data_IF_975441412823
#
_entry.id   IF_975441412823
#
_cell.length_a   1.000
_cell.length_b   1.000
_cell.length_c   1.000
_cell.angle_alpha   90.00
_cell.angle_beta   90.00
_cell.angle_gamma   90.00
#
_symmetry.space_group_name_H-M   'P 1'
#
loop_
_entity.id
_entity.type
_entity.pdbx_description
1 polymer ?
#
# COMPACT_ATOMS: atom_id res chain seq x y z
N UNK A 1 11.31 -4.29 21.63
CA UNK A 1 10.79 -5.38 21.16
C UNK A 1 10.14 -4.77 19.76
N UNK A 2 11.08 -4.94 18.55
CA UNK A 2 10.72 -4.56 17.28
C UNK A 2 10.78 -5.90 15.89
N UNK A 3 11.03 -7.12 17.01
CA UNK A 3 11.16 -8.24 16.06
C UNK A 3 9.88 -8.86 15.08
N UNK A 4 8.49 -8.45 16.24
CA UNK A 4 7.20 -9.30 15.36
C UNK A 4 6.81 -8.37 14.15
N UNK A 5 6.53 -7.14 14.51
CA UNK A 5 6.59 -6.29 12.62
C UNK A 5 7.78 -6.80 11.59
N UNK A 6 8.75 -6.96 11.98
CA UNK A 6 9.80 -6.97 10.86
C UNK A 6 9.02 -8.37 10.43
N UNK A 7 9.05 -9.45 11.38
CA UNK A 7 8.91 -10.81 10.66
C UNK A 7 7.64 -11.00 9.90
N UNK A 8 6.32 -10.06 10.37
CA UNK A 8 5.58 -9.94 9.52
C UNK A 8 5.60 -9.20 8.08
N UNK A 9 6.06 -8.35 7.85
CA UNK A 9 6.80 -7.48 6.94
C UNK A 9 7.20 -8.65 5.90
N UNK A 10 8.24 -8.70 6.73
CA UNK A 10 8.95 -10.17 6.08
C UNK A 10 7.91 -11.25 5.43
N UNK A 11 7.16 -11.76 5.79
CA UNK A 11 5.77 -12.65 5.58
C UNK A 11 5.28 -11.83 4.25
N UNK A 12 4.36 -10.89 4.69
CA UNK A 12 3.85 -10.10 3.65
C UNK A 12 4.47 -9.68 2.06
N UNK A 13 5.54 -9.19 2.33
CA UNK A 13 6.68 -9.17 1.16
C UNK A 13 6.53 -10.51 0.68
N UNK A 14 7.31 -11.80 0.51
CA UNK A 14 7.46 -12.87 0.69
C UNK A 14 5.75 -13.39 0.00
N UNK A 15 5.05 -13.30 0.68
CA UNK A 15 3.22 -13.54 -0.38
C UNK A 15 3.09 -12.42 -1.56
N UNK A 16 3.24 -11.19 -1.31
CA UNK A 16 3.25 -10.39 -2.55
C UNK A 16 4.13 -10.80 -3.60
N UNK A 17 5.22 -11.42 -3.45
CA UNK A 17 6.30 -11.24 -4.55
C UNK A 17 5.88 -12.81 -5.36
N UNK A 18 5.15 -13.94 -4.44
CA UNK A 18 4.51 -15.29 -4.77
C UNK A 18 3.18 -14.45 -5.74
N UNK A 19 2.06 -14.09 -5.22
CA UNK A 19 1.03 -13.50 -5.97
C UNK A 19 1.01 -12.22 -5.72
N UNK A 20 0.48 -11.24 -6.13
CA UNK A 20 0.14 -9.75 -6.73
C UNK A 20 -0.56 -9.44 -8.03
N UNK A 21 -2.06 -8.67 -7.51
CA UNK A 21 -2.29 -8.25 -9.61
C UNK A 21 -1.82 -7.95 -10.13
N UNK A 22 -1.83 -7.83 -11.13
CA UNK A 22 -1.54 -7.24 -12.57
C UNK A 22 -1.00 -5.75 -12.39
N UNK A 23 -0.04 -5.18 -12.41
CA UNK A 23 -0.01 -3.70 -12.60
C UNK A 23 -0.08 -3.19 -11.25
N UNK A 24 0.07 -4.00 -10.00
CA UNK A 24 0.31 -3.45 -8.60
C UNK A 24 1.60 -3.35 -8.31
N UNK A 25 1.85 -2.27 -7.49
CA UNK A 25 3.87 -2.25 -7.20
C UNK A 25 3.03 -1.97 -5.49
N UNK A 26 4.12 -2.89 -5.30
CA UNK A 26 4.28 -2.78 -3.22
C UNK A 26 6.17 -2.93 -3.32
N UNK A 27 6.77 -2.08 -2.90
CA UNK A 27 8.22 -2.11 -2.40
C UNK A 27 8.79 -1.81 -1.12
N UNK A 28 9.39 -2.46 -0.20
CA UNK A 28 10.01 -1.58 0.53
C UNK A 28 11.34 -0.36 0.45
N UNK A 29 11.02 0.86 0.71
CA UNK A 29 11.63 1.80 0.50
C UNK A 29 13.64 1.24 0.54
N UNK A 30 14.36 2.21 0.24
CA UNK A 30 15.83 1.81 0.32
C UNK A 30 15.95 2.85 1.44
N UNK A 31 16.91 2.97 2.49
CA UNK A 31 17.87 4.47 3.44
C UNK A 31 18.77 4.63 2.23
N UNK A 32 18.75 5.68 2.60
CA UNK A 32 20.67 6.10 2.17
C UNK A 32 21.84 5.80 2.77
N UNK A 33 21.62 5.09 3.69
CA UNK A 33 22.72 3.89 4.44
C UNK A 33 22.70 3.03 3.77
N UNK A 34 22.02 2.36 2.44
CA UNK A 34 21.72 1.30 1.87
C UNK A 34 21.07 0.00 2.54
N UNK A 35 20.23 0.69 3.33
CA UNK A 35 19.59 -0.66 4.38
C UNK A 35 18.50 -0.47 3.95
N UNK A 36 17.50 -1.47 3.78
CA UNK A 36 16.12 -1.65 3.40
C UNK A 36 15.20 -1.20 4.19
N UNK A 37 14.66 -0.45 4.59
CA UNK A 37 13.48 0.11 5.23
C UNK A 37 12.45 -1.13 5.15
N UNK A 38 12.15 -1.75 6.14
CA UNK A 38 10.38 -3.02 6.12
C UNK A 38 9.66 -1.80 6.66
N UNK A 39 10.17 -0.69 7.20
CA UNK A 39 9.10 0.09 7.96
C UNK A 39 8.25 1.16 6.91
N UNK A 40 9.01 0.74 5.92
CA UNK A 40 8.40 2.10 4.81
C UNK A 40 8.38 1.61 3.33
N UNK A 41 7.18 1.67 3.05
CA UNK A 41 7.02 0.78 1.58
C UNK A 41 6.32 2.10 0.66
N UNK A 42 6.89 1.99 -0.48
CA UNK A 42 6.49 2.82 -1.96
C UNK A 42 5.08 1.38 -2.24
N UNK A 43 4.03 2.12 -2.33
CA UNK A 43 3.21 0.91 -3.31
C UNK A 43 2.84 2.23 -4.58
N UNK A 44 2.02 1.29 -5.64
CA UNK A 44 1.42 1.47 -6.77
C UNK A 44 0.40 1.11 -7.49
N UNK A 45 -0.92 1.54 -7.03
CA UNK A 45 -2.01 1.36 -7.60
C UNK A 45 -2.50 1.55 -8.59
N UNK A 46 -2.72 1.11 -9.75
CA UNK A 46 -3.45 1.33 -11.40
C UNK A 46 -4.56 1.59 -11.11
N UNK A 47 -5.26 2.04 -11.74
CA UNK A 47 -6.35 2.88 -11.52
C UNK A 47 -7.46 1.35 -12.36
N UNK A 48 -8.41 1.31 -12.01
CA UNK A 48 -9.73 0.31 -12.59
C UNK A 48 -10.11 0.73 -13.58
N UNK A 49 -9.94 0.14 -14.92
CA UNK A 49 -10.74 -0.04 -15.97
C UNK A 49 -12.27 0.47 -16.28
N UNK A 50 -12.89 1.66 -16.44
CA UNK A 50 -13.73 1.91 -16.10
C UNK A 50 -14.72 3.13 -15.27
N UNK A 51 -13.39 3.73 -15.35
CA UNK A 51 -13.27 4.81 -13.40
C UNK A 51 -12.69 5.95 -14.54
N UNK A 52 -12.82 7.03 -13.88
CA UNK A 52 -12.15 8.25 -13.76
C UNK A 52 -11.04 7.72 -14.34
N UNK A 53 -10.17 6.67 -13.31
CA UNK A 53 -8.86 6.78 -12.87
C UNK A 53 -8.29 6.04 -13.82
N UNK A 54 -8.98 5.06 -14.72
CA UNK A 54 -8.08 4.16 -15.63
C UNK A 54 -7.19 4.97 -16.84
N UNK A 55 -6.22 3.87 -16.54
CA UNK A 55 -5.04 4.31 -17.07
C UNK A 55 -3.79 5.29 -15.90
N UNK A 56 -4.42 5.97 -14.87
CA UNK A 56 -3.39 6.19 -13.84
C UNK A 56 -2.91 5.28 -13.17
N UNK A 57 -1.73 5.88 -12.71
CA UNK A 57 -0.79 4.86 -11.95
C UNK A 57 -0.21 5.92 -10.46
N UNK A 58 -1.14 5.49 -9.42
CA UNK A 58 -1.35 6.53 -7.71
C UNK A 58 -0.31 5.71 -7.32
N UNK A 59 1.06 6.02 -6.80
CA UNK A 59 1.75 6.20 -6.11
C UNK A 59 1.17 6.44 -4.43
N UNK A 60 1.79 5.90 -3.47
CA UNK A 60 1.50 5.86 -2.16
C UNK A 60 2.72 5.59 -1.10
N UNK A 61 2.80 5.57 -0.55
CA UNK A 61 3.62 5.51 0.98
C UNK A 61 2.69 4.98 2.36
N UNK A 62 3.32 3.81 2.56
CA UNK A 62 2.92 2.72 3.10
C UNK A 62 3.62 3.04 4.40
N UNK A 63 3.25 3.65 5.82
CA UNK A 63 4.18 4.22 7.06
C UNK A 63 3.70 3.25 7.98
N UNK A 64 5.01 1.61 8.36
CA UNK A 64 4.44 0.54 9.40
C UNK A 64 5.24 1.18 10.81
N UNK A 65 4.20 1.13 11.85
CA UNK A 65 4.77 1.50 13.29
C UNK A 65 5.13 -0.08 13.86
N UNK A 66 6.29 0.52 14.70
CA UNK A 66 6.71 -1.04 15.54
C UNK A 66 5.65 -1.91 16.35
N UNK A 67 4.16 -1.09 16.22
CA UNK A 67 3.04 -2.00 17.21
C UNK A 67 2.06 -2.41 16.01
N UNK A 68 2.58 -3.02 14.72
CA UNK A 68 2.24 -3.79 13.99
C UNK A 68 2.37 -4.93 14.10
N UNK A 69 1.40 -5.89 14.52
CA UNK A 69 0.11 -5.92 13.64
C UNK A 69 -1.30 -4.91 14.59
N UNK A 70 -0.75 -4.64 15.45
CA UNK A 70 -1.90 -4.25 16.57
C UNK A 70 -2.55 -2.89 16.09
N UNK A 71 -1.28 -2.18 15.28
CA UNK A 71 -1.73 -0.77 15.08
C UNK A 71 -1.96 -0.77 13.01
N UNK A 72 -3.19 -0.41 12.70
CA UNK A 72 -2.68 -0.27 11.23
C UNK A 72 -1.77 0.44 10.55
N UNK A 73 -0.89 0.41 9.21
CA UNK A 73 -0.31 0.97 8.26
C UNK A 73 -0.71 3.13 8.07
N UNK A 74 -0.09 3.77 8.53
CA UNK A 74 -0.33 4.83 7.78
C UNK A 74 -0.13 4.75 6.34
N UNK A 75 -1.09 4.92 5.53
CA UNK A 75 -1.34 5.49 3.77
C UNK A 75 -1.09 6.95 3.87
N UNK A 76 0.02 7.43 2.58
CA UNK A 76 0.20 8.91 2.64
C UNK A 76 0.49 8.28 0.67
N UNK A 77 -0.87 9.52 0.40
CA UNK A 77 -0.90 9.33 -1.84
C UNK A 77 0.48 10.48 -1.79
N UNK A 78 1.92 10.19 -2.83
CA UNK A 78 2.10 11.08 -3.52
C UNK A 78 1.95 11.32 -4.95
N UNK A 79 2.10 12.64 -5.47
CA UNK A 79 1.66 13.91 -4.34
C UNK A 79 0.63 14.25 -3.59
N UNK A 80 0.36 14.66 -2.47
CA UNK A 80 -0.81 15.09 -1.75
C UNK A 80 -2.02 15.83 -2.60
N UNK A 81 -1.95 16.31 -3.50
CA UNK A 81 -2.61 17.30 -4.06
C UNK A 81 -4.14 16.59 -4.71
N UNK A 82 -3.83 15.28 -4.63
CA UNK A 82 -5.43 14.31 -5.03
C UNK A 82 -6.05 14.50 -3.98
N UNK A 83 -6.27 15.27 -3.03
CA UNK A 83 -7.42 15.38 -1.81
C UNK A 83 -8.73 15.38 -1.80
N UNK A 84 -8.75 16.23 -3.15
CA UNK A 84 -10.35 16.39 -2.96
C UNK A 84 -11.37 15.53 -3.97
N UNK A 85 -10.78 14.83 -5.13
CA UNK A 85 -11.76 14.16 -5.51
C UNK A 85 -11.06 12.62 -5.39
N UNK A 86 -10.04 12.27 -4.97
CA UNK A 86 -9.83 10.79 -4.26
C UNK A 86 -10.40 10.56 -2.96
N UNK A 87 -10.86 11.54 -2.31
CA UNK A 87 -11.31 10.53 -0.97
C UNK A 87 -12.60 10.34 -1.07
N UNK A 88 -13.70 10.97 -1.99
CA UNK A 88 -14.88 10.45 -1.78
C UNK A 88 -15.32 9.28 -2.68
N UNK A 89 -14.36 9.01 -3.32
CA UNK A 89 -14.30 7.72 -4.35
C UNK A 89 -13.71 6.69 -3.46
N UNK A 90 -12.53 7.05 -3.08
CA UNK A 90 -12.11 6.08 -2.11
C UNK A 90 -12.40 5.40 -1.27
N UNK A 91 -13.67 5.73 -0.31
CA UNK A 91 -14.77 5.08 0.15
C UNK A 91 -15.09 4.14 -0.19
N UNK A 92 -16.11 4.26 -2.13
CA UNK A 92 -16.64 3.70 -2.57
C UNK A 92 -15.56 2.73 -2.85
N UNK A 93 -14.00 2.75 -3.17
CA UNK A 93 -13.21 1.38 -3.68
C UNK A 93 -12.78 0.79 -2.44
N UNK A 94 -12.48 0.91 -1.42
CA UNK A 94 -12.38 0.19 -0.01
C UNK A 94 -14.05 -0.53 0.26
N UNK A 95 -14.91 -0.25 -0.10
CA UNK A 95 -16.18 -1.12 -0.21
C UNK A 95 -16.27 -1.93 -1.54
N UNK A 96 -15.32 -1.43 -2.76
CA UNK A 96 -15.13 -2.67 -4.01
C UNK A 96 -14.26 -3.81 -3.50
N UNK A 97 -13.03 -3.70 -2.31
CA UNK A 97 -12.49 -4.56 -2.50
C UNK A 97 -13.02 -5.29 -0.78
N UNK A 98 -13.69 -4.84 -0.18
CA UNK A 98 -14.28 -5.44 1.00
C UNK A 98 -15.41 -5.88 0.76
N UNK A 99 -15.98 -6.38 -0.54
CA UNK A 99 -16.90 -7.05 -0.97
C UNK A 99 -16.33 -8.75 -1.44
N UNK A 100 -16.61 -9.50 0.01
CA UNK A 100 -16.18 -10.97 0.01
C UNK A 100 -17.28 -10.77 -1.11
N UNK A 101 -17.15 -11.74 -2.35
CA UNK A 101 -17.83 -12.78 -2.86
C UNK A 101 -18.04 -13.66 -2.38
N UNK A 102 -19.28 -14.38 -1.73
CA UNK A 102 -19.69 -15.43 -1.24
C UNK A 102 -18.86 -16.95 -1.71
#
# INVERSE_FOLDING_TARGET
>A
MSGIALSRLSQERKAWRKDHPFGFVAVPTKNPDGTMNLMNWECAIPGKKGTLWEGGLYKLRMLFKDDYPSSPPKCEFVPTTLTIQCFNEWHNVSSMTCSRNP
#
